data_IF_913049009432
#
_entry.id   IF_913049009432
#
_cell.length_a   1.000
_cell.length_b   1.000
_cell.length_c   1.000
_cell.angle_alpha   90.00
_cell.angle_beta   90.00
_cell.angle_gamma   90.00
#
_symmetry.space_group_name_H-M   'P 1'
#
loop_
_entity.id
_entity.type
_entity.pdbx_description
1 polymer ?
#
# COMPACT_ATOMS: atom_id res chain seq x y z
N UNK A 1 -6.98 14.65 -15.37
CA UNK A 1 -7.31 14.89 -14.51
C UNK A 1 -7.95 14.30 -13.44
N UNK A 2 -9.45 13.19 -14.17
CA UNK A 2 -10.29 12.68 -14.10
C UNK A 2 -10.26 11.24 -13.16
N UNK A 3 -8.84 11.01 -14.12
CA UNK A 3 -8.16 9.33 -14.30
C UNK A 3 -8.78 7.98 -12.88
N UNK A 4 -8.35 8.88 -11.61
CA UNK A 4 -8.45 7.92 -10.74
C UNK A 4 -10.28 7.80 -10.19
N UNK A 5 -10.99 8.48 -10.70
CA UNK A 5 -12.83 8.24 -10.22
C UNK A 5 -13.14 7.26 -11.96
N UNK A 6 -12.98 8.02 -12.84
CA UNK A 6 -13.32 7.11 -14.27
C UNK A 6 -12.60 5.77 -13.91
N UNK A 7 -11.27 5.53 -13.61
CA UNK A 7 -11.49 4.13 -13.79
C UNK A 7 -11.27 3.34 -12.11
N UNK A 8 -12.17 3.86 -11.24
CA UNK A 8 -12.21 3.00 -9.69
C UNK A 8 -12.48 2.19 -9.87
N UNK A 9 -13.91 1.67 -10.80
CA UNK A 9 -14.67 0.07 -10.69
C UNK A 9 -13.38 -0.72 -10.64
N UNK A 10 -12.61 -0.71 -12.27
CA UNK A 10 -11.74 -1.40 -12.83
C UNK A 10 -10.48 -1.50 -12.03
N UNK A 11 -9.77 -0.85 -11.66
CA UNK A 11 -8.43 -0.82 -10.57
C UNK A 11 -8.93 -1.35 -9.11
N UNK A 12 -9.94 -0.96 -8.40
CA UNK A 12 -9.86 -0.72 -7.42
C UNK A 12 -10.83 -2.34 -7.01
N UNK A 13 -11.86 -2.47 -8.14
CA UNK A 13 -12.56 -3.70 -8.55
C UNK A 13 -11.65 -4.90 -8.37
N UNK A 14 -10.58 -5.07 -9.30
CA UNK A 14 -9.18 -5.78 -9.45
C UNK A 14 -8.66 -6.44 -7.99
N UNK A 15 -8.15 -5.30 -7.49
CA UNK A 15 -7.76 -5.80 -6.17
C UNK A 15 -8.65 -6.38 -4.92
N UNK A 16 -10.20 -5.73 -4.73
CA UNK A 16 -11.11 -6.63 -4.06
C UNK A 16 -11.29 -7.88 -4.32
N UNK A 17 -11.28 -8.41 -5.47
CA UNK A 17 -11.80 -9.35 -6.11
C UNK A 17 -10.85 -10.23 -6.59
N UNK A 18 -9.74 -9.98 -6.05
CA UNK A 18 -8.40 -11.37 -6.39
C UNK A 18 -8.55 -12.47 -4.97
N UNK A 19 -8.15 -13.18 -5.55
CA UNK A 19 -7.98 -14.33 -4.01
C UNK A 19 -6.58 -14.71 -3.72
N UNK A 20 -5.57 -13.94 -4.62
CA UNK A 20 -4.15 -14.37 -4.17
C UNK A 20 -4.09 -13.03 -2.87
N UNK A 21 -3.37 -13.50 -2.13
CA UNK A 21 -2.52 -12.37 -1.18
C UNK A 21 -1.93 -10.99 -1.09
N UNK A 22 -2.57 -10.16 -0.89
CA UNK A 22 -2.03 -8.50 -1.23
C UNK A 22 -1.22 -7.76 -0.07
N UNK A 23 0.04 -7.71 0.23
CA UNK A 23 0.63 -6.48 0.81
C UNK A 23 1.08 -5.06 0.29
N UNK A 24 0.61 -3.80 1.05
CA UNK A 24 1.08 -2.48 0.86
C UNK A 24 2.30 -2.45 1.97
N UNK A 25 3.47 -1.91 1.28
CA UNK A 25 4.70 -1.46 1.84
C UNK A 25 4.57 -0.01 1.47
N UNK A 26 4.39 0.85 2.68
CA UNK A 26 3.90 2.48 2.99
C UNK A 26 5.07 3.41 3.46
N UNK A 27 4.90 4.17 2.61
CA UNK A 27 5.82 5.35 3.76
C UNK A 27 5.12 6.62 3.86
N UNK A 28 4.57 7.22 5.55
CA UNK A 28 3.98 7.57 5.94
C UNK A 28 4.05 9.17 5.85
N UNK A 29 5.42 9.82 5.00
CA UNK A 29 5.61 10.66 4.12
C UNK A 29 4.97 11.02 2.65
N UNK A 30 4.20 10.00 2.28
CA UNK A 30 3.40 10.08 0.93
C UNK A 30 2.93 11.51 0.47
N UNK A 31 3.16 12.34 -0.55
CA UNK A 31 2.32 13.19 -1.25
C UNK A 31 1.07 13.19 -1.54
N UNK A 32 0.94 11.55 -1.94
CA UNK A 32 -0.01 11.27 -3.08
C UNK A 32 -1.09 10.60 -2.30
N UNK A 33 -0.81 9.78 -1.29
CA UNK A 33 -1.50 9.24 -0.42
C UNK A 33 -1.45 9.81 1.24
N UNK A 34 -1.83 10.72 1.67
CA UNK A 34 -1.79 11.20 2.87
C UNK A 34 -1.63 10.04 4.02
N UNK A 35 -1.34 9.99 5.20
CA UNK A 35 -1.64 9.81 6.38
C UNK A 35 -2.00 10.87 7.18
N UNK A 36 -2.93 10.08 8.14
CA UNK A 36 -3.37 9.05 8.60
C UNK A 36 -4.48 8.13 7.36
N UNK A 37 -4.93 9.29 6.70
CA UNK A 37 -6.49 9.35 6.05
C UNK A 37 -6.78 8.07 4.92
N UNK A 38 -5.71 8.66 3.98
CA UNK A 38 -5.57 7.15 3.21
C UNK A 38 -5.29 5.74 3.52
N UNK A 39 -4.33 5.82 4.56
CA UNK A 39 -4.54 4.50 5.11
C UNK A 39 -5.68 3.62 5.57
N UNK A 40 -6.40 4.18 6.73
CA UNK A 40 -8.27 4.21 7.24
C UNK A 40 -8.49 3.82 5.88
N UNK A 41 -8.55 4.72 4.51
CA UNK A 41 -9.47 4.08 3.26
C UNK A 41 -9.17 3.22 2.94
N UNK A 42 -7.71 2.73 2.81
CA UNK A 42 -6.93 1.41 2.24
C UNK A 42 -7.77 -0.09 2.99
N UNK A 43 -7.65 0.67 4.27
CA UNK A 43 -8.06 -0.65 4.83
C UNK A 43 -9.47 -1.08 5.06
N UNK A 44 -10.05 -0.01 5.24
CA UNK A 44 -11.73 -0.54 4.78
C UNK A 44 -12.10 -0.88 3.17
N UNK A 45 -11.30 -0.22 2.28
CA UNK A 45 -11.32 -0.65 0.59
C UNK A 45 -11.19 -1.83 0.86
N UNK A 46 -9.56 -2.16 1.46
CA UNK A 46 -9.48 -3.74 1.13
C UNK A 46 -8.82 -4.68 2.04
N UNK A 47 -10.02 -5.39 3.15
CA UNK A 47 -10.07 -5.87 4.33
C UNK A 47 -9.16 -7.10 4.21
N UNK A 48 -8.54 -7.35 3.20
CA UNK A 48 -8.05 -8.70 2.67
C UNK A 48 -6.58 -8.55 2.80
N UNK A 49 -6.70 -7.25 2.60
CA UNK A 49 -4.85 -6.54 2.47
C UNK A 49 -4.56 -6.74 3.91
N UNK A 50 -2.69 -7.04 3.35
CA UNK A 50 -2.23 -6.19 4.94
C UNK A 50 -1.17 -4.79 4.62
N UNK A 51 -0.58 -4.78 5.82
CA UNK A 51 0.09 -3.58 5.54
C UNK A 51 1.52 -3.17 6.25
N UNK A 52 2.12 -3.00 5.48
CA UNK A 52 3.62 -2.41 6.45
C UNK A 52 3.90 -1.07 6.25
N UNK A 53 4.04 -0.22 7.52
CA UNK A 53 4.23 0.79 7.75
C UNK A 53 5.85 1.26 7.74
N UNK A 54 6.66 2.36 7.20
CA UNK A 54 7.76 2.29 7.24
C UNK A 54 8.09 3.26 7.95
N UNK A 55 9.18 4.04 8.49
CA UNK A 55 9.77 4.92 9.37
C UNK A 55 9.05 6.38 9.06
N UNK A 56 8.38 7.12 10.03
CA UNK A 56 8.33 8.40 9.62
C UNK A 56 8.77 9.44 8.72
N UNK A 57 10.46 9.09 8.08
CA UNK A 57 11.02 10.11 7.27
C UNK A 57 10.41 9.38 5.74
N UNK A 58 9.95 8.51 5.47
CA UNK A 58 9.71 7.50 4.59
C UNK A 58 8.73 8.15 3.41
N UNK A 59 9.13 8.15 2.40
CA UNK A 59 7.96 9.19 1.43
C UNK A 59 7.21 7.99 0.26
N UNK A 60 7.04 8.28 -1.16
CA UNK A 60 6.78 7.89 -2.01
C UNK A 60 7.18 6.99 -2.67
N UNK A 61 7.90 6.62 -2.49
CA UNK A 61 9.39 5.68 -2.99
C UNK A 61 10.40 5.00 -2.07
N UNK A 62 9.48 4.69 -1.50
CA UNK A 62 9.73 3.49 -0.10
C UNK A 62 11.32 2.58 -0.14
N UNK A 63 10.97 1.95 -1.97
CA UNK A 63 11.87 1.09 -2.05
C UNK A 63 13.37 1.67 -2.03
N UNK A 64 13.62 3.14 -2.33
CA UNK A 64 14.70 3.80 -2.98
C UNK A 64 15.05 4.71 -1.67
N UNK A 65 13.96 4.98 -0.50
CA UNK A 65 14.82 5.58 0.43
C UNK A 65 15.06 4.70 1.51
N UNK A 66 13.92 3.42 2.08
CA UNK A 66 14.53 2.51 2.83
C UNK A 66 14.79 1.00 2.04
N UNK A 67 15.76 0.73 1.33
CA UNK A 67 15.63 -0.34 0.75
C UNK A 67 15.69 -1.78 1.34
N UNK A 68 16.37 -1.43 2.76
CA UNK A 68 16.46 -2.46 3.76
C UNK A 68 15.08 -2.75 4.38
N UNK A 69 14.37 -1.58 4.68
CA UNK A 69 13.04 -1.73 5.73
C UNK A 69 12.12 -2.50 4.58
N UNK A 70 12.51 -1.68 2.98
CA UNK A 70 11.37 -2.31 2.11
C UNK A 70 11.78 -3.75 1.94
N UNK A 71 12.82 -3.91 1.48
CA UNK A 71 13.26 -5.58 1.82
C UNK A 71 12.68 -6.90 2.75
N UNK A 72 13.29 -5.79 3.97
CA UNK A 72 12.37 -6.29 5.08
C UNK A 72 10.72 -6.61 5.48
N UNK A 73 10.07 -5.72 5.16
CA UNK A 73 8.84 -6.07 5.02
C UNK A 73 8.47 -6.63 3.59
N UNK A 74 8.91 -6.63 2.90
CA UNK A 74 8.35 -8.24 1.52
C UNK A 74 8.63 -9.17 1.54
N UNK A 75 9.97 -9.39 2.62
CA UNK A 75 10.49 -10.85 3.12
C UNK A 75 9.30 -11.46 3.61
N UNK A 76 9.47 -10.43 5.17
CA UNK A 76 8.47 -10.68 6.21
C UNK A 76 6.82 -11.15 5.43
N UNK A 77 6.41 -10.36 4.52
CA UNK A 77 5.14 -11.20 3.62
C UNK A 77 5.43 -12.34 2.57
N UNK A 78 6.42 -12.21 2.16
CA UNK A 78 6.78 -13.96 1.88
C UNK A 78 7.01 -14.54 2.03
N UNK A 79 7.64 -14.84 3.31
CA UNK A 79 7.58 -15.93 4.08
C UNK A 79 6.64 -16.07 5.61
N UNK A 80 5.22 -15.75 5.33
CA UNK A 80 3.95 -15.91 5.94
C UNK A 80 3.08 -16.32 5.55
N UNK A 81 3.29 -17.40 3.92
CA UNK A 81 2.70 -18.49 3.38
C UNK A 81 3.52 -19.69 2.98
#
# INVERSE_FOLDING_TARGET
INQRKKFRRRWVGALASVSIPIHFIYGPLDPINPYPEFLELYRKTLPRSTVSILDDHISHYPQLEDPMGFLNAYMGFINSF
#
